data_IF_190343699520
#
_entry.id   IF_190343699520
#
_cell.length_a   1.000
_cell.length_b   1.000
_cell.length_c   1.000
_cell.angle_alpha   90.00
_cell.angle_beta   90.00
_cell.angle_gamma   90.00
#
_symmetry.space_group_name_H-M   'P 1'
#
loop_
_entity.id
_entity.type
_entity.pdbx_description
1 polymer ?
#
# COMPACT_ATOMS: atom_id res chain seq x y z
N UNK A 1 -13.42 4.22 6.26
CA UNK A 1 -12.91 2.93 6.06
C UNK A 1 -11.78 2.86 4.72
N UNK A 2 -12.89 2.25 3.76
CA UNK A 2 -12.20 2.13 2.57
C UNK A 2 -11.28 3.40 1.77
N UNK A 3 -11.81 4.20 1.73
CA UNK A 3 -11.44 5.54 0.93
C UNK A 3 -9.90 5.52 1.96
N UNK A 4 -9.99 5.61 3.11
CA UNK A 4 -9.04 5.73 4.18
C UNK A 4 -7.60 5.10 3.74
N UNK A 5 -8.29 3.90 3.65
CA UNK A 5 -6.77 2.56 3.07
C UNK A 5 -6.51 3.13 1.58
N UNK A 6 -7.35 3.59 0.73
CA UNK A 6 -6.75 3.85 -0.83
C UNK A 6 -5.91 5.34 -0.58
N UNK A 7 -6.43 5.93 0.30
CA UNK A 7 -5.65 7.34 0.05
C UNK A 7 -4.56 7.11 1.01
N UNK A 8 -4.08 5.95 2.02
CA UNK A 8 -2.81 5.83 2.50
C UNK A 8 -1.81 4.80 1.39
N UNK A 9 -2.29 3.83 1.09
CA UNK A 9 -1.88 3.72 -0.45
C UNK A 9 -1.24 4.46 -1.27
N UNK A 10 -2.09 5.47 -1.91
CA UNK A 10 -1.49 6.43 -2.74
C UNK A 10 -0.65 7.25 -2.52
N UNK A 11 -0.71 7.88 -1.06
CA UNK A 11 0.73 8.65 -0.31
C UNK A 11 1.91 7.82 -0.23
N UNK A 12 2.02 6.43 0.49
CA UNK A 12 2.80 5.89 0.29
C UNK A 12 3.64 5.45 -1.22
N UNK A 13 2.85 5.17 -1.98
CA UNK A 13 3.32 5.23 -3.19
C UNK A 13 3.91 6.19 -3.92
N UNK A 14 3.41 7.29 -4.19
CA UNK A 14 3.88 8.59 -3.97
C UNK A 14 5.52 8.94 -2.92
N UNK A 15 5.18 8.94 -1.79
CA UNK A 15 6.77 8.66 -1.36
C UNK A 15 7.75 7.39 -1.88
N UNK A 16 7.34 6.45 -2.37
CA UNK A 16 8.09 4.93 -2.78
C UNK A 16 8.44 5.32 -4.04
N UNK A 17 8.02 5.94 -4.99
CA UNK A 17 8.43 6.70 -6.29
C UNK A 17 9.35 7.74 -5.82
N UNK A 18 9.40 8.86 -4.85
CA UNK A 18 10.53 9.63 -4.19
C UNK A 18 11.42 9.17 -4.33
N UNK A 19 11.77 8.05 -3.33
CA UNK A 19 12.59 7.26 -2.74
C UNK A 19 13.52 6.44 -3.16
N UNK A 20 12.80 5.92 -4.73
CA UNK A 20 13.18 5.15 -6.07
C UNK A 20 14.16 6.41 -6.52
N UNK A 21 13.53 7.88 -7.03
CA UNK A 21 14.45 8.19 -7.70
C UNK A 21 15.43 9.16 -6.79
N UNK A 22 15.25 8.98 -5.95
CA UNK A 22 16.64 9.84 -4.73
C UNK A 22 17.88 8.37 -4.75
N UNK A 23 16.91 7.25 -4.53
CA UNK A 23 18.33 5.96 -4.98
C UNK A 23 18.95 5.70 -6.49
N UNK A 24 18.62 6.88 -7.08
CA UNK A 24 19.20 6.97 -8.23
C UNK A 24 19.87 8.50 -8.60
N UNK A 25 19.92 9.20 -7.46
CA UNK A 25 20.90 10.20 -7.19
C UNK A 25 22.63 10.30 -7.26
N UNK A 26 23.41 11.22 -7.78
CA UNK A 26 24.61 10.50 -8.27
C UNK A 26 25.15 11.08 -6.99
N UNK A 27 26.27 10.49 -6.57
CA UNK A 27 27.12 10.70 -5.53
C UNK A 27 26.36 10.45 -4.00
N UNK A 28 25.46 9.86 -4.04
CA UNK A 28 24.71 9.01 -2.93
C UNK A 28 26.03 8.27 -1.72
N UNK A 29 26.14 8.89 -0.62
CA UNK A 29 27.41 8.06 0.01
C UNK A 29 26.37 6.18 0.68
N UNK A 30 27.17 5.36 0.79
CA UNK A 30 27.10 4.51 1.05
C UNK A 30 25.69 4.11 2.38
N UNK A 31 25.75 4.61 3.16
CA UNK A 31 25.22 5.11 4.21
C UNK A 31 23.53 5.20 3.83
N UNK A 32 23.41 6.80 3.34
CA UNK A 32 22.64 7.06 2.41
C UNK A 32 21.85 5.89 2.12
N UNK A 33 22.52 5.17 0.94
CA UNK A 33 21.95 4.42 -0.10
C UNK A 33 20.88 2.91 0.65
N UNK A 34 21.63 2.48 1.64
CA UNK A 34 21.22 1.91 2.70
C UNK A 34 20.01 1.97 3.75
N UNK A 35 20.11 3.33 3.75
CA UNK A 35 18.93 4.01 4.38
C UNK A 35 17.91 4.59 3.68
N UNK A 36 18.18 4.48 2.51
CA UNK A 36 17.01 4.56 1.39
C UNK A 36 16.90 3.27 0.55
N UNK A 37 17.23 2.11 0.43
CA UNK A 37 16.62 1.20 0.39
C UNK A 37 16.12 0.35 1.40
N UNK A 38 16.36 0.19 2.61
CA UNK A 38 15.67 -0.32 3.47
C UNK A 38 14.25 1.07 3.29
N UNK A 39 14.00 1.87 4.06
CA UNK A 39 12.98 2.87 3.22
C UNK A 39 12.16 2.35 2.28
N UNK A 40 12.73 2.08 1.27
CA UNK A 40 11.98 1.65 -0.04
C UNK A 40 11.12 0.16 0.57
N UNK A 41 12.43 -0.58 1.19
CA UNK A 41 11.48 -1.69 1.24
C UNK A 41 10.41 -1.90 2.39
N UNK A 42 10.59 -1.26 3.40
CA UNK A 42 9.62 -1.41 4.28
C UNK A 42 7.68 0.02 3.98
N UNK A 43 7.80 0.92 2.95
CA UNK A 43 7.60 0.93 1.87
C UNK A 43 6.67 -0.03 1.22
N UNK A 44 7.17 -0.84 0.34
CA UNK A 44 6.77 -1.95 -0.60
C UNK A 44 6.18 -3.24 0.28
N UNK A 45 6.64 -3.13 1.55
CA UNK A 45 5.66 -4.06 3.01
C UNK A 45 4.65 -3.72 2.91
N UNK A 46 4.62 -2.58 3.39
CA UNK A 46 3.58 -1.59 3.94
C UNK A 46 2.35 -1.39 2.97
N UNK A 47 2.72 -0.93 1.33
CA UNK A 47 1.72 -1.03 0.60
C UNK A 47 1.10 -2.63 0.13
N UNK A 48 1.94 -3.47 0.40
CA UNK A 48 1.43 -4.28 0.07
C UNK A 48 0.42 -5.29 1.19
N UNK A 49 0.50 -5.13 2.73
CA UNK A 49 -0.59 -5.07 3.51
C UNK A 49 -1.75 -4.41 3.78
N UNK A 50 -2.05 -2.99 2.98
CA UNK A 50 -2.82 -2.48 3.14
C UNK A 50 -3.64 -2.42 1.76
N UNK A 51 -3.03 -3.00 0.93
CA UNK A 51 -3.81 -3.46 -0.65
C UNK A 51 -4.11 -4.85 0.33
N UNK A 52 -3.87 -5.88 0.51
CA UNK A 52 -4.61 -6.82 1.49
C UNK A 52 -5.62 -7.10 2.13
N UNK A 53 -5.13 -5.77 3.00
CA UNK A 53 -6.60 -5.35 3.75
C UNK A 53 -7.83 -4.56 3.00
N UNK A 54 -7.23 -3.97 1.94
CA UNK A 54 -8.53 -3.31 1.34
C UNK A 54 -9.42 -4.14 0.31
N UNK A 55 -8.81 -5.72 -0.16
CA UNK A 55 -8.94 -6.88 -1.00
C UNK A 55 -9.83 -7.48 0.04
N UNK A 56 -9.72 -7.97 1.04
CA UNK A 56 -10.31 -8.66 2.59
C UNK A 56 -11.60 -7.36 2.82
N UNK A 57 -11.67 -6.27 3.13
CA UNK A 57 -12.76 -5.77 2.97
C UNK A 57 -13.72 -5.55 1.66
N UNK A 58 -13.20 -5.29 1.08
CA UNK A 58 -13.71 -5.35 -0.49
C UNK A 58 -14.83 -7.04 -0.54
N UNK A 59 -14.66 -7.48 -0.51
CA UNK A 59 -14.35 -9.45 -0.51
C UNK A 59 -15.55 -9.49 0.45
N UNK A 60 -15.09 -9.11 1.76
CA UNK A 60 -16.53 -9.04 3.21
C UNK A 60 -17.87 -8.33 2.68
N UNK A 61 -17.61 -7.34 2.34
CA UNK A 61 -18.62 -6.49 1.67
C UNK A 61 -19.54 -7.29 0.63
N UNK A 62 -18.77 -7.51 -0.33
CA UNK A 62 -19.16 -8.53 -1.26
C UNK A 62 -20.19 -9.62 -1.29
N UNK A 63 -19.52 -10.07 -0.37
CA UNK A 63 -20.17 -11.44 0.86
C UNK A 63 -21.79 -11.39 1.62
N UNK A 64 -21.20 -9.60 2.19
CA UNK A 64 -22.53 -9.62 2.80
C UNK A 64 -23.62 -9.23 2.01
N UNK A 65 -23.06 -8.73 0.77
CA UNK A 65 -24.32 -8.07 -0.19
C UNK A 65 -25.38 -9.35 -0.50
N UNK A 66 -24.33 -10.18 -1.09
CA UNK A 66 -24.90 -11.52 -1.89
C UNK A 66 -25.72 -12.21 -0.70
N UNK A 67 -25.16 -12.37 0.55
CA UNK A 67 -25.96 -13.37 2.12
C UNK A 67 -27.41 -12.29 2.02
N UNK A 68 -27.22 -10.82 1.61
CA UNK A 68 -28.54 -10.18 2.15
C UNK A 68 -29.39 -10.45 0.79
N UNK A 69 -29.27 -10.29 -0.15
CA UNK A 69 -30.18 -10.89 -1.30
C UNK A 69 -30.87 -12.29 -1.33
N UNK A 70 -30.09 -13.62 -0.83
CA UNK A 70 -30.52 -14.54 -0.76
C UNK A 70 -31.41 -14.71 0.66
N UNK A 71 -31.71 -13.95 1.67
CA UNK A 71 -32.86 -14.04 2.81
C UNK A 71 -34.14 -13.26 2.21
N UNK A 72 -34.03 -12.78 1.09
CA UNK A 72 -34.90 -12.09 0.80
C UNK A 72 -36.32 -13.03 -0.07
N UNK A 73 -35.83 -14.41 -0.38
CA UNK A 73 -36.82 -15.24 -1.09
C UNK A 73 -37.57 -16.06 0.14
#
# INVERSE_FOLDING_TARGET
>A
MIRSIRERIERDTHELNLVHEQLFTEGLSHEEFIRLTDRRNNLLAGIGLKEKELEELINSRRQNQLERVNYNY
#
